data_IF_170076151764
#
_entry.id   IF_170076151764
#
_cell.length_a   1.000
_cell.length_b   1.000
_cell.length_c   1.000
_cell.angle_alpha   90.00
_cell.angle_beta   90.00
_cell.angle_gamma   90.00
#
_symmetry.space_group_name_H-M   'P 1'
#
loop_
_entity.id
_entity.type
_entity.pdbx_description
1 polymer ?
#
# COMPACT_ATOMS: atom_id res chain seq x y z
N UNK A 1 -30.58 -8.17 -17.69
CA UNK A 1 -29.80 -7.73 -17.18
C UNK A 1 -29.52 -7.98 -15.55
N UNK A 2 -30.53 -8.82 -14.67
CA UNK A 2 -30.08 -9.01 -13.67
C UNK A 2 -29.28 -10.24 -13.50
N UNK A 3 -29.64 -11.43 -14.34
CA UNK A 3 -28.36 -12.08 -14.62
C UNK A 3 -26.74 -11.54 -14.62
N UNK A 4 -26.26 -11.18 -15.40
CA UNK A 4 -25.70 -10.11 -15.25
C UNK A 4 -24.68 -9.70 -14.30
N UNK A 5 -25.35 -8.77 -13.39
CA UNK A 5 -25.20 -8.11 -12.03
C UNK A 5 -24.65 -9.52 -10.77
N UNK A 6 -25.57 -10.54 -11.37
CA UNK A 6 -25.52 -11.63 -10.36
C UNK A 6 -23.73 -12.08 -10.34
N UNK A 7 -23.65 -12.51 -11.80
CA UNK A 7 -22.44 -13.21 -12.52
C UNK A 7 -21.41 -12.13 -11.69
N UNK A 8 -21.58 -11.09 -12.14
CA UNK A 8 -20.35 -10.13 -12.06
C UNK A 8 -20.03 -9.77 -10.25
N UNK A 9 -20.89 -9.92 -9.70
CA UNK A 9 -20.93 -10.34 -8.30
C UNK A 9 -20.35 -11.39 -7.86
N UNK A 10 -20.66 -12.62 -8.48
CA UNK A 10 -19.59 -13.95 -8.05
C UNK A 10 -18.43 -13.70 -8.67
N UNK A 11 -18.32 -13.15 -9.42
CA UNK A 11 -16.92 -13.41 -10.04
C UNK A 11 -16.05 -12.44 -9.55
N UNK A 12 -16.83 -11.55 -8.56
CA UNK A 12 -16.00 -10.15 -7.84
C UNK A 12 -14.90 -10.88 -6.40
N UNK A 13 -16.75 -11.66 -6.34
CA UNK A 13 -16.48 -12.60 -4.71
C UNK A 13 -14.94 -13.84 -4.82
N UNK A 14 -14.92 -14.60 -6.01
CA UNK A 14 -13.93 -15.41 -6.37
C UNK A 14 -12.54 -14.86 -6.75
N UNK A 15 -12.59 -13.39 -7.39
CA UNK A 15 -10.91 -12.95 -7.70
C UNK A 15 -10.86 -11.93 -6.47
N UNK A 16 -11.39 -11.87 -5.42
CA UNK A 16 -11.44 -11.31 -4.19
C UNK A 16 -10.36 -12.56 -3.20
N UNK A 17 -11.48 -13.76 -2.98
CA UNK A 17 -10.63 -14.80 -2.36
C UNK A 17 -9.01 -15.45 -3.28
N UNK A 18 -9.22 -15.24 -4.43
CA UNK A 18 -7.65 -15.44 -5.32
C UNK A 18 -6.31 -14.61 -5.04
N UNK A 19 -7.27 -13.34 -4.79
CA UNK A 19 -6.38 -11.94 -4.37
C UNK A 19 -5.89 -12.67 -2.85
N UNK A 20 -6.64 -12.72 -1.76
CA UNK A 20 -6.30 -13.00 -0.29
C UNK A 20 -5.50 -14.20 -0.60
N UNK A 21 -5.87 -15.30 -1.48
CA UNK A 21 -4.95 -16.67 -1.49
C UNK A 21 -3.24 -16.27 -1.90
N UNK A 22 -3.21 -15.57 -2.68
CA UNK A 22 -1.64 -14.80 -3.09
C UNK A 22 -1.60 -13.84 -2.19
N UNK A 23 -1.76 -13.39 -1.85
CA UNK A 23 -1.41 -11.78 -0.64
C UNK A 23 -0.92 -12.51 0.38
N UNK A 24 -1.60 -14.02 0.55
CA UNK A 24 -0.67 -14.69 1.49
C UNK A 24 0.47 -15.60 1.42
N UNK A 25 0.16 -15.93 -0.18
CA UNK A 25 1.33 -17.02 -0.14
C UNK A 25 2.83 -16.24 -0.54
N UNK A 26 2.17 -14.76 -1.10
CA UNK A 26 3.36 -13.57 -1.40
C UNK A 26 4.33 -13.51 -0.03
N UNK A 27 3.47 -13.09 0.62
CA UNK A 27 4.10 -12.69 2.07
C UNK A 27 4.67 -12.25 2.74
N UNK A 28 5.85 -13.29 2.18
CA UNK A 28 6.91 -13.43 2.56
C UNK A 28 8.26 -12.43 1.63
N UNK A 29 7.82 -12.53 0.31
CA UNK A 29 8.48 -11.90 -0.82
C UNK A 29 7.83 -10.07 -0.79
N UNK A 30 6.78 -9.99 -0.33
CA UNK A 30 6.21 -8.47 0.51
C UNK A 30 6.91 -8.12 1.06
N UNK A 31 7.13 -8.60 2.40
CA UNK A 31 7.81 -8.31 3.57
C UNK A 31 9.39 -8.01 3.19
N UNK A 32 9.77 -9.09 2.44
CA UNK A 32 11.23 -8.32 1.56
C UNK A 32 11.64 -7.48 1.07
N UNK A 33 10.79 -7.30 -0.08
CA UNK A 33 10.87 -5.86 -0.75
C UNK A 33 10.17 -4.77 -0.13
N UNK A 34 9.16 -4.79 1.13
CA UNK A 34 8.99 -3.69 2.10
C UNK A 34 10.13 -3.05 3.00
N UNK A 35 11.08 -4.59 3.20
CA UNK A 35 12.12 -4.31 3.96
C UNK A 35 13.31 -3.32 3.62
N UNK A 36 13.47 -3.79 2.02
CA UNK A 36 14.57 -2.69 1.03
C UNK A 36 14.28 -1.77 1.53
N UNK A 37 13.23 -1.03 1.13
CA UNK A 37 12.52 0.27 0.84
C UNK A 37 12.73 0.93 2.48
N UNK A 38 11.60 -0.07 3.67
CA UNK A 38 11.75 0.90 4.87
C UNK A 38 12.86 0.41 5.68
N UNK A 39 13.75 1.17 5.38
CA UNK A 39 15.03 0.79 6.01
C UNK A 39 15.50 1.63 7.55
N UNK A 40 14.99 2.56 7.58
CA UNK A 40 14.76 3.35 8.46
C UNK A 40 13.69 3.53 9.52
N UNK A 41 13.82 3.82 10.84
CA UNK A 41 12.52 4.34 11.25
C UNK A 41 11.48 5.02 10.93
N UNK A 42 12.05 6.36 10.13
CA UNK A 42 11.34 7.26 9.36
C UNK A 42 10.64 6.64 8.38
N UNK A 43 11.53 5.74 7.33
CA UNK A 43 10.92 5.17 6.41
C UNK A 43 9.74 4.28 6.68
N UNK A 44 9.69 3.30 7.68
CA UNK A 44 8.90 2.76 8.32
C UNK A 44 7.33 3.51 8.79
N UNK A 45 7.68 4.21 9.62
CA UNK A 45 6.80 5.40 10.10
C UNK A 45 5.74 5.99 8.41
N UNK A 46 6.60 6.32 7.22
CA UNK A 46 5.98 6.75 6.11
C UNK A 46 5.19 6.10 5.63
N UNK A 47 5.28 4.47 5.84
CA UNK A 47 4.74 3.34 5.27
C UNK A 47 3.79 3.70 6.22
N UNK A 48 3.49 3.29 7.37
CA UNK A 48 2.66 3.42 8.73
C UNK A 48 1.28 3.98 8.27
N UNK A 49 2.24 5.14 7.86
CA UNK A 49 0.51 6.66 7.82
C UNK A 49 0.37 6.83 6.23
N UNK A 50 0.87 5.62 6.00
CA UNK A 50 0.79 6.05 3.91
C UNK A 50 -1.12 5.06 3.76
N UNK A 51 -2.12 5.23 4.30
CA UNK A 51 -3.21 4.34 4.29
C UNK A 51 -4.20 4.73 3.42
N UNK A 52 -4.19 6.29 2.75
CA UNK A 52 -4.33 7.01 1.91
C UNK A 52 -5.56 7.75 2.96
N UNK A 53 -5.14 7.93 3.88
CA UNK A 53 -5.91 8.75 4.81
C UNK A 53 -5.22 11.01 4.60
N UNK A 54 -4.05 10.31 4.57
CA UNK A 54 -2.85 11.38 4.53
C UNK A 54 -2.40 12.37 3.17
N UNK A 55 -1.85 13.26 2.86
CA UNK A 55 -0.74 14.10 1.56
C UNK A 55 0.56 13.61 2.27
N UNK A 56 1.41 13.70 1.07
CA UNK A 56 2.87 13.74 1.57
C UNK A 56 2.93 14.99 2.41
N UNK A 57 2.39 16.34 2.56
CA UNK A 57 2.72 17.15 3.73
C UNK A 57 2.65 16.85 5.28
N UNK A 58 1.15 16.39 4.68
CA UNK A 58 0.91 16.00 6.62
C UNK A 58 1.22 14.99 7.05
N UNK A 59 2.06 13.93 6.17
CA UNK A 59 2.96 13.28 6.66
C UNK A 59 4.22 13.49 7.34
N UNK A 60 4.99 14.78 6.38
CA UNK A 60 6.30 15.21 6.62
C UNK A 60 6.07 15.98 8.17
N UNK A 61 4.94 16.43 8.50
CA UNK A 61 4.78 17.04 9.45
C UNK A 61 4.74 15.85 10.52
N UNK A 62 3.49 15.28 10.76
CA UNK A 62 3.71 13.89 11.36
C UNK A 62 5.09 13.52 11.97
N UNK A 63 5.80 13.24 10.94
CA UNK A 63 7.02 12.76 11.22
C UNK A 63 8.27 13.74 11.66
N UNK A 64 8.12 14.60 11.29
CA UNK A 64 9.63 16.23 11.63
C UNK A 64 10.52 15.43 10.50
N UNK A 65 10.01 15.70 9.11
CA UNK A 65 10.90 15.41 7.77
C UNK A 65 10.50 16.51 6.89
N UNK A 66 11.30 16.40 5.83
CA UNK A 66 10.86 16.80 4.80
C UNK A 66 9.74 16.52 3.73
N UNK A 67 8.93 17.32 2.96
CA UNK A 67 8.06 16.66 1.97
C UNK A 67 8.59 15.90 1.20
N UNK A 68 10.02 16.26 0.51
CA UNK A 68 10.89 15.64 -0.36
C UNK A 68 11.59 14.24 -0.27
N UNK A 69 11.41 14.30 1.65
CA UNK A 69 11.76 12.78 1.66
C UNK A 69 10.92 12.22 1.83
N UNK A 70 9.73 12.60 1.97
CA UNK A 70 8.00 11.48 1.68
C UNK A 70 8.48 11.27 0.60
N UNK A 71 7.94 12.20 -0.55
CA UNK A 71 8.02 11.87 -1.83
C UNK A 71 9.26 10.69 -2.69
N UNK A 72 9.86 10.93 -2.00
CA UNK A 72 10.90 10.15 -2.58
C UNK A 72 10.33 8.55 -2.30
N UNK A 73 10.36 8.19 -0.55
CA UNK A 73 9.96 6.71 -0.38
C UNK A 73 8.70 6.39 -0.98
N UNK A 74 7.65 7.78 -1.51
CA UNK A 74 6.77 6.84 -2.28
C UNK A 74 6.86 7.03 -3.25
N UNK A 75 7.60 7.26 -4.23
CA UNK A 75 8.13 6.61 -5.59
C UNK A 75 8.66 5.27 -5.67
N UNK A 76 9.74 5.25 -4.37
CA UNK A 76 10.41 3.82 -4.24
C UNK A 76 9.26 3.01 -4.21
N UNK A 77 8.27 2.90 -3.12
CA UNK A 77 7.39 1.85 -3.12
C UNK A 77 6.28 2.28 -4.15
N UNK A 78 6.40 3.22 -5.19
CA UNK A 78 5.05 2.89 -6.19
C UNK A 78 5.97 1.82 -7.60
N UNK A 79 7.11 2.26 -7.71
CA UNK A 79 7.96 1.20 -8.57
C UNK A 79 8.39 0.04 -8.27
N UNK A 80 8.46 -0.22 -6.52
CA UNK A 80 8.19 -1.59 -6.54
C UNK A 80 6.48 -2.40 -6.22
N UNK A 81 5.80 -1.47 -6.66
CA UNK A 81 4.17 -1.38 -6.79
C UNK A 81 3.90 -2.29 -5.39
N UNK A 82 4.38 -1.26 -4.56
CA UNK A 82 3.76 -1.49 -2.69
C UNK A 82 2.56 -0.81 -2.63
N UNK A 83 2.31 0.27 -3.44
CA UNK A 83 1.38 0.94 -2.79
C UNK A 83 0.53 1.14 -4.79
N UNK A 84 -0.64 1.38 -4.45
CA UNK A 84 -1.89 2.18 -5.72
C UNK A 84 -1.66 3.67 -5.09
N UNK A 85 -1.96 4.25 -6.59
CA UNK A 85 -2.11 5.78 -6.71
C UNK A 85 -3.85 5.53 -7.07
N UNK A 86 -4.71 6.04 -6.16
CA UNK A 86 -6.25 6.00 -6.32
C UNK A 86 -5.92 7.22 -7.95
N UNK A 87 -6.58 7.31 -8.47
CA UNK A 87 -6.76 8.39 -10.02
C UNK A 87 -7.69 9.61 -8.84
N UNK A 88 -8.06 9.69 -7.93
CA UNK A 88 -8.79 10.69 -6.60
C UNK A 88 -8.88 10.01 -5.50
N UNK A 89 -7.51 11.16 -4.59
CA UNK A 89 -7.24 10.06 -3.14
C UNK A 89 -5.78 10.13 -2.59
N UNK A 90 -5.31 10.05 -1.45
CA UNK A 90 -4.21 9.82 -1.26
C UNK A 90 -3.78 8.12 -1.56
N UNK A 91 -2.87 8.22 -2.18
CA UNK A 91 -2.38 6.76 -2.15
C UNK A 91 -2.35 5.71 -1.37
N UNK A 92 -2.43 4.31 -1.45
CA UNK A 92 -2.59 3.50 -0.58
C UNK A 92 -1.70 2.38 -0.62
N UNK A 93 -1.30 1.80 0.48
CA UNK A 93 -0.83 0.32 0.66
C UNK A 93 -1.30 -0.57 0.01
N UNK A 94 -0.75 -1.08 -1.21
CA UNK A 94 -1.61 -2.62 -1.30
C UNK A 94 -1.94 -3.81 -0.72
N UNK A 95 -1.29 -3.92 0.62
CA UNK A 95 -1.42 -4.87 1.81
C UNK A 95 -1.15 -4.55 3.06
N UNK A 96 -1.72 -5.05 3.84
CA UNK A 96 -1.46 -4.41 5.60
C UNK A 96 -0.60 -5.63 5.89
N UNK A 97 0.84 -4.60 6.05
CA UNK A 97 1.78 -5.03 6.48
C UNK A 97 1.76 -4.23 7.25
N UNK A 98 3.04 -3.79 9.20
CA UNK A 98 3.66 -2.94 9.84
C UNK A 98 4.52 -3.69 9.65
N UNK A 99 6.11 -3.14 9.32
CA UNK A 99 7.30 -3.48 9.86
C UNK A 99 7.53 -3.55 11.54
N UNK A 100 8.08 -4.71 11.68
CA UNK A 100 8.73 -4.61 12.88
C UNK A 100 10.12 -3.32 13.19
N UNK A 101 9.84 -3.09 14.60
CA UNK A 101 10.52 -1.86 14.80
C UNK A 101 12.57 -1.96 14.48
#
# INVERSE_FOLDING_TARGET
MYNEKMIMEEVREEVSKIRTLLEFIARGNLKEELEKIATTPERKKIWALWDGSLNTEKIAEKIGRTQRMVQQVIRELGEADLIEFERRGYPKRRFDHVPSD
#
